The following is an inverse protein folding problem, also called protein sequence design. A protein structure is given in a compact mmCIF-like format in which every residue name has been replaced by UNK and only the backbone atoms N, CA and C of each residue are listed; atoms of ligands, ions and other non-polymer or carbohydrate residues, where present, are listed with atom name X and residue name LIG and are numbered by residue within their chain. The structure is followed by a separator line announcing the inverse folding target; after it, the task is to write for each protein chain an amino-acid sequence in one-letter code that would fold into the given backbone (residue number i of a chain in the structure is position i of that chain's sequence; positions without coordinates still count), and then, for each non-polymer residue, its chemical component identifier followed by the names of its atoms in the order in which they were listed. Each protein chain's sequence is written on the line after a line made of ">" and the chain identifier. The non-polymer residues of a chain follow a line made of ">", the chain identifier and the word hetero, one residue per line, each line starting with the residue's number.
data_IF_727180094042
#
_entry.id   IF_727180094042
#
_cell.length_a   1.000
_cell.length_b   1.000
_cell.length_c   1.000
_cell.angle_alpha   90.00
_cell.angle_beta   90.00
_cell.angle_gamma   90.00
#
_symmetry.space_group_name_H-M   'P 1'
#
loop_
_entity.id
_entity.type
_entity.pdbx_description
1 polymer ?
#
# COMPACT_ATOMS: atom_id res chain seq x y z
N UNK A 1 -28.36 1.19 18.88
CA UNK A 1 -27.82 0.81 17.46
C UNK A 1 -28.58 -0.47 16.48
N UNK A 2 -29.15 -0.59 15.31
CA UNK A 2 -29.17 -1.05 14.57
C UNK A 2 -28.48 -2.31 13.92
N UNK A 3 -29.20 -3.37 13.61
CA UNK A 3 -28.67 -4.97 13.50
C UNK A 3 -27.33 -4.24 12.16
N UNK A 4 -27.25 -4.13 11.66
CA UNK A 4 -26.25 -3.20 10.43
C UNK A 4 -25.44 -2.75 11.12
N UNK A 5 -25.25 -1.65 12.33
CA UNK A 5 -24.54 -1.03 13.00
C UNK A 5 -23.50 -1.41 14.10
N UNK A 6 -24.63 -2.81 14.54
CA UNK A 6 -23.56 -3.95 15.42
C UNK A 6 -22.54 -4.30 14.45
N UNK A 7 -23.55 -4.64 13.27
CA UNK A 7 -22.36 -5.88 11.86
C UNK A 7 -21.34 -4.58 11.41
N UNK A 8 -21.29 -3.68 11.32
CA UNK A 8 -20.18 -2.48 10.74
C UNK A 8 -19.23 -2.34 11.98
N UNK A 9 -19.95 -2.09 13.35
CA UNK A 9 -18.90 -2.04 14.59
C UNK A 9 -18.34 -3.39 14.62
N UNK A 10 -18.50 -4.26 14.28
CA UNK A 10 -17.81 -6.01 14.48
C UNK A 10 -16.27 -6.07 13.35
N UNK A 11 -16.81 -5.56 12.48
CA UNK A 11 -16.02 -5.83 11.35
C UNK A 11 -15.03 -4.57 11.43
N UNK A 12 -15.27 -3.15 11.71
CA UNK A 12 -14.62 -2.45 12.23
C UNK A 12 -13.32 -3.09 13.48
N UNK A 13 -13.90 -3.43 14.51
CA UNK A 13 -12.82 -4.41 15.52
C UNK A 13 -12.42 -4.57 14.78
N UNK A 14 -12.30 -5.79 14.10
CA UNK A 14 -11.51 -6.73 13.92
C UNK A 14 -10.77 -6.21 12.54
N UNK A 15 -10.93 -5.67 11.93
CA UNK A 15 -9.81 -4.95 10.76
C UNK A 15 -9.38 -3.93 11.48
N UNK A 16 -9.57 -3.54 13.08
CA UNK A 16 -8.56 -2.66 13.65
C UNK A 16 -7.41 -3.76 14.60
N UNK A 17 -7.92 -4.93 15.05
CA UNK A 17 -7.11 -5.97 15.30
C UNK A 17 -6.07 -6.62 14.72
N UNK A 18 -6.87 -6.95 13.75
CA UNK A 18 -6.01 -7.37 12.89
C UNK A 18 -4.51 -6.53 11.73
N UNK A 19 -4.88 -5.05 12.10
CA UNK A 19 -4.42 -4.89 11.43
C UNK A 19 -3.34 -4.21 12.26
N UNK A 20 -3.26 -4.58 13.71
CA UNK A 20 -1.84 -4.85 14.86
C UNK A 20 -1.36 -5.90 14.67
N UNK A 21 -2.24 -7.28 14.50
CA UNK A 21 -1.54 -8.62 14.72
C UNK A 21 -1.31 -8.92 13.66
N UNK A 22 -1.55 -8.91 12.22
CA UNK A 22 -1.02 -9.38 11.24
C UNK A 22 0.30 -9.08 10.59
N UNK A 23 0.30 -7.70 10.66
CA UNK A 23 1.81 -6.84 11.77
C UNK A 23 2.50 -8.05 12.29
N UNK A 24 2.72 -7.99 13.72
CA UNK A 24 2.70 -8.39 14.66
C UNK A 24 2.03 -9.25 15.19
N UNK A 25 2.10 -10.31 15.57
CA UNK A 25 3.36 -11.52 15.08
C UNK A 25 3.30 -11.81 14.13
N UNK A 26 2.68 -11.34 13.12
CA UNK A 26 2.23 -11.94 11.19
C UNK A 26 1.37 -13.06 10.72
N UNK A 27 1.02 -12.51 9.65
CA UNK A 27 -0.81 -13.11 9.23
C UNK A 27 -0.45 -14.79 9.92
N UNK A 28 0.78 -15.75 9.68
CA UNK A 28 0.62 -16.66 9.51
C UNK A 28 0.68 -17.23 11.48
N UNK A 29 1.25 -16.78 11.93
CA UNK A 29 1.34 -16.58 13.38
C UNK A 29 -0.25 -16.23 14.43
N UNK A 30 -0.97 -15.69 13.50
CA UNK A 30 -1.89 -14.95 14.03
C UNK A 30 -3.30 -15.79 14.02
N UNK A 31 -4.21 -16.62 14.78
CA UNK A 31 -5.37 -16.81 14.73
C UNK A 31 -6.49 -16.35 15.07
N UNK A 32 -7.66 -17.56 14.49
CA UNK A 32 -8.80 -16.19 14.81
C UNK A 32 -9.36 -15.90 16.36
N UNK A 33 -9.21 -17.18 17.61
CA UNK A 33 -9.42 -17.20 18.67
C UNK A 33 -8.32 -15.86 18.80
N UNK A 34 -7.14 -15.56 18.85
CA UNK A 34 -6.30 -14.14 19.28
C UNK A 34 -7.23 -12.81 19.12
N UNK A 35 -7.48 -13.14 17.32
CA UNK A 35 -8.15 -11.92 16.90
C UNK A 35 -9.78 -11.52 17.60
N UNK A 36 -10.29 -12.45 17.78
CA UNK A 36 -11.75 -12.29 18.46
C UNK A 36 -11.41 -11.57 19.95
N UNK A 37 -10.58 -12.73 20.55
CA UNK A 37 -10.11 -11.80 22.03
C UNK A 37 -9.44 -10.50 22.14
N UNK A 38 -8.66 -9.77 20.77
CA UNK A 38 -8.34 -8.75 20.89
C UNK A 38 -9.85 -7.60 20.89
N UNK A 39 -9.95 -8.49 19.58
CA UNK A 39 -11.48 -6.88 19.17
C UNK A 39 -12.61 -7.72 20.02
N UNK A 40 -12.53 -7.92 21.38
CA UNK A 40 -13.41 -8.47 22.20
C UNK A 40 -14.76 -9.15 21.31
N UNK A 41 -14.92 -9.57 20.41
CA UNK A 41 -16.17 -10.80 20.21
C UNK A 41 -15.80 -11.92 19.93
N UNK A 42 -16.93 -12.69 19.86
CA UNK A 42 -17.06 -14.04 20.06
C UNK A 42 -17.05 -14.72 18.58
N UNK A 43 -16.16 -15.42 18.05
CA UNK A 43 -16.22 -16.91 16.95
C UNK A 43 -17.04 -16.90 16.19
N UNK A 44 -18.29 -16.98 16.67
CA UNK A 44 -19.73 -16.58 16.11
C UNK A 44 -20.01 -15.27 15.05
N UNK A 45 -19.17 -14.41 15.71
CA UNK A 45 -19.20 -12.98 15.20
C UNK A 45 -18.26 -12.91 14.49
N UNK A 46 -17.03 -13.93 14.43
CA UNK A 46 -16.15 -13.36 13.27
C UNK A 46 -16.72 -13.96 12.05
N UNK A 47 -17.46 -15.30 12.09
CA UNK A 47 -17.93 -16.15 10.73
C UNK A 47 -19.06 -15.08 10.61
N UNK A 48 -19.64 -14.17 11.21
CA UNK A 48 -20.70 -13.61 10.74
C UNK A 48 -20.02 -12.19 9.63
N UNK A 49 -18.75 -12.28 10.49
CA UNK A 49 -18.16 -10.90 9.73
C UNK A 49 -17.42 -10.88 8.40
N UNK A 50 -16.58 -12.25 8.58
CA UNK A 50 -15.75 -12.58 7.54
C UNK A 50 -15.82 -14.41 7.23
N UNK A 51 -15.48 -14.79 6.40
CA UNK A 51 -15.82 -15.76 6.11
C UNK A 51 -14.37 -16.84 6.24
N UNK A 52 -13.08 -16.17 6.73
CA UNK A 52 -11.93 -16.48 7.19
C UNK A 52 -11.03 -15.33 7.54
N UNK A 53 -9.52 -15.54 7.58
CA UNK A 53 -8.56 -15.14 7.77
C UNK A 53 -7.83 -13.67 6.58
N UNK A 54 -7.96 -14.90 5.63
CA UNK A 54 -7.76 -14.53 4.05
C UNK A 54 -8.84 -13.40 3.84
N UNK A 55 -9.71 -13.27 3.96
CA UNK A 55 -10.77 -12.37 3.71
C UNK A 55 -10.94 -10.83 4.71
N UNK A 56 -10.28 -11.23 6.18
CA UNK A 56 -9.95 -10.08 6.28
C UNK A 56 -8.80 -9.65 6.39
N UNK A 57 -8.00 -10.24 5.93
CA UNK A 57 -6.37 -9.40 5.65
C UNK A 57 -6.74 -8.83 4.47
N UNK A 58 -7.41 -9.05 3.26
CA UNK A 58 -7.84 -8.72 2.14
C UNK A 58 -8.99 -7.01 2.34
N UNK A 59 -9.62 -7.24 3.88
CA UNK A 59 -10.23 -5.83 3.62
C UNK A 59 -9.26 -4.79 4.59
N UNK A 60 -8.29 -5.38 5.21
CA UNK A 60 -7.41 -4.53 6.02
C UNK A 60 -6.13 -4.18 4.97
N UNK A 61 -5.86 -5.06 4.16
CA UNK A 61 -5.23 -4.69 2.80
C UNK A 61 -5.51 -3.29 1.91
N UNK A 62 -6.75 -3.53 1.45
CA UNK A 62 -7.52 -2.86 0.64
C UNK A 62 -7.71 -1.72 1.27
N UNK A 63 -7.87 -1.41 2.49
CA UNK A 63 -8.02 -0.23 3.12
C UNK A 63 -6.85 0.12 2.96
N UNK A 64 -5.44 -0.14 3.76
CA UNK A 64 -4.65 0.48 3.17
C UNK A 64 -3.87 0.83 2.14
N UNK A 65 -4.63 0.34 1.14
CA UNK A 65 -4.41 0.97 -0.31
C UNK A 65 -5.30 1.88 -0.65
N UNK A 66 -6.45 1.87 -0.12
CA UNK A 66 -7.10 3.21 -0.34
C UNK A 66 -6.92 4.37 0.03
N UNK A 67 -6.40 3.90 1.20
CA UNK A 67 -5.99 5.52 2.13
C UNK A 67 -4.93 6.14 1.39
N UNK A 68 -3.94 4.88 1.18
CA UNK A 68 -2.48 5.25 0.68
C UNK A 68 -2.68 6.04 -0.64
N UNK A 69 -3.48 5.57 -1.78
CA UNK A 69 -4.21 6.23 -2.70
C UNK A 69 -4.57 7.57 -2.48
N UNK A 70 -5.37 7.63 -1.88
CA UNK A 70 -6.14 8.95 -1.49
C UNK A 70 -4.92 9.87 -0.90
N UNK A 71 -4.00 9.47 -0.17
CA UNK A 71 -2.88 10.53 0.13
C UNK A 71 -2.37 10.97 -0.74
N UNK A 72 -1.74 10.05 -1.53
CA UNK A 72 -0.72 10.26 -2.30
C UNK A 72 -1.52 11.36 -3.50
N UNK A 73 -2.47 10.87 -4.01
CA UNK A 73 -3.38 11.73 -5.02
C UNK A 73 -3.88 13.08 -4.66
N UNK A 74 -3.65 13.14 -3.44
CA UNK A 74 -4.37 14.45 -3.07
C UNK A 74 -3.08 15.49 -2.90
N UNK A 75 -1.59 14.54 -2.28
CA UNK A 75 -0.15 15.44 -2.47
C UNK A 75 0.26 15.78 -3.72
N UNK A 76 -0.32 14.92 -5.63
CA UNK A 76 -0.31 15.35 -6.36
C UNK A 76 -1.24 16.13 -6.66
N UNK A 77 -2.48 16.75 -6.41
CA UNK A 77 -3.42 17.33 -6.88
C UNK A 77 -2.78 18.46 -6.51
N UNK A 78 -2.09 18.88 -5.15
CA UNK A 78 -1.43 20.13 -4.26
C UNK A 78 -0.22 20.58 -5.03
N UNK A 79 0.28 20.01 -5.52
CA UNK A 79 1.56 20.36 -6.17
C UNK A 79 1.60 20.99 -7.74
N UNK A 80 3.04 21.64 -7.64
CA UNK A 80 2.96 22.28 -9.13
C UNK A 80 2.55 21.51 -10.03
N UNK A 81 2.05 22.38 -11.42
CA UNK A 81 1.61 21.56 -12.60
C UNK A 81 2.77 20.76 -13.45
N UNK A 82 4.22 21.42 -13.15
CA UNK A 82 5.18 20.47 -13.65
C UNK A 82 5.45 18.95 -13.19
N UNK A 83 5.53 18.17 -14.26
CA UNK A 83 5.97 16.80 -14.45
C UNK A 83 6.40 16.28 -13.09
N UNK A 84 7.75 17.17 -13.11
CA UNK A 84 8.94 16.83 -11.78
C UNK A 84 8.51 16.75 -10.28
N UNK A 85 7.41 17.69 -10.33
CA UNK A 85 7.07 18.53 -8.91
C UNK A 85 5.12 17.17 -8.96
N UNK A 86 4.87 17.12 -9.32
CA UNK A 86 3.99 16.21 -9.12
C UNK A 86 4.25 14.69 -9.22
N UNK A 87 5.52 14.38 -9.32
CA UNK A 87 6.53 13.04 -9.19
C UNK A 87 7.15 12.88 -8.08
N UNK A 88 8.12 13.76 -7.40
CA UNK A 88 8.52 14.31 -6.52
C UNK A 88 7.20 13.84 -5.45
N UNK A 89 5.85 15.11 -5.58
CA UNK A 89 5.30 14.73 -4.31
C UNK A 89 4.48 13.73 -4.05
N UNK A 90 4.09 13.00 -5.66
CA UNK A 90 4.00 11.61 -4.91
C UNK A 90 4.83 10.45 -4.55
N UNK A 91 5.40 10.20 -4.82
CA UNK A 91 6.86 9.49 -4.58
C UNK A 91 7.02 9.73 -3.35
N UNK A 92 7.14 10.66 -2.81
CA UNK A 92 7.20 11.44 -0.93
C UNK A 92 5.98 10.90 -0.05
N UNK A 93 5.39 11.80 -0.99
CA UNK A 93 3.79 11.76 -0.26
C UNK A 93 3.33 10.03 0.38
N UNK A 94 3.95 9.02 -0.75
CA UNK A 94 3.63 7.26 -0.86
C UNK A 94 4.50 7.10 0.21
N UNK A 95 5.77 7.53 0.33
CA UNK A 95 6.91 6.67 1.16
C UNK A 95 6.35 7.11 2.39
N UNK A 96 6.38 8.66 2.47
CA UNK A 96 6.39 9.08 3.82
C UNK A 96 4.71 8.02 4.47
N UNK A 97 3.62 8.16 3.85
CA UNK A 97 2.15 7.82 4.31
C UNK A 97 2.44 6.15 4.58
N UNK A 98 3.40 5.67 3.73
CA UNK A 98 3.42 3.94 3.96
C UNK A 98 4.38 3.73 5.15
N UNK A 99 5.48 4.43 5.42
CA UNK A 99 6.36 4.67 6.44
C UNK A 99 6.23 5.03 7.69
N UNK A 100 5.44 5.84 7.63
CA UNK A 100 4.88 6.26 8.86
C UNK A 100 4.43 5.54 10.24
N UNK A 101 3.60 4.43 9.48
CA UNK A 101 2.90 3.06 10.86
C UNK A 101 3.59 2.12 10.19
N UNK A 102 4.83 1.69 10.53
CA UNK A 102 5.56 0.56 10.37
C UNK A 102 4.66 -0.91 10.19
N UNK A 103 3.28 -1.18 10.93
CA UNK A 103 2.61 -1.86 10.61
C UNK A 103 2.10 -1.60 9.06
N UNK A 104 1.58 -0.98 8.48
CA UNK A 104 1.08 -0.18 7.03
C UNK A 104 2.21 -0.44 6.55
N UNK A 105 3.41 -0.43 6.18
CA UNK A 105 4.33 -0.71 5.00
C UNK A 105 4.74 -2.23 5.51
N UNK A 106 4.64 -2.79 6.30
CA UNK A 106 4.83 -4.36 6.37
C UNK A 106 3.21 -5.00 5.79
N UNK A 107 2.26 -4.54 6.30
CA UNK A 107 1.25 -5.21 5.83
C UNK A 107 1.35 -5.45 4.22
N UNK A 108 1.58 -4.10 3.49
CA UNK A 108 1.50 -3.57 2.55
C UNK A 108 2.71 -4.35 1.62
N UNK A 109 3.79 -4.80 2.43
CA UNK A 109 4.53 -4.90 1.33
C UNK A 109 5.48 -6.42 1.81
N UNK A 110 5.13 -6.89 2.63
CA UNK A 110 5.64 -8.27 2.93
C UNK A 110 4.33 -9.16 3.29
N UNK A 111 3.62 -8.44 4.25
CA UNK A 111 2.34 -10.14 4.86
C UNK A 111 1.53 -10.52 4.15
N UNK A 112 1.14 -9.28 2.92
CA UNK A 112 0.44 -9.72 1.85
C UNK A 112 0.68 -10.69 0.93
N UNK A 113 2.20 -11.00 1.10
CA UNK A 113 2.58 -11.96 0.09
C UNK A 113 2.64 -13.57 0.72
N UNK A 114 2.43 -13.28 1.95
CA UNK A 114 3.05 -14.63 2.84
C UNK A 114 1.30 -15.17 2.90
N UNK A 115 0.29 -14.53 2.87
CA UNK A 115 -1.17 -15.18 3.03
C UNK A 115 -1.61 -16.22 1.42
N UNK A 116 -1.15 -15.91 0.59
CA UNK A 116 -1.22 -17.17 -0.51
C UNK A 116 -2.12 -16.25 -1.36
N UNK A 117 -3.10 -16.99 -2.60
CA UNK A 117 -3.75 -16.92 -4.38
C UNK A 117 -4.41 -15.72 -3.68
N UNK A 118 -5.32 -16.02 -2.83
CA UNK A 118 -6.60 -14.39 -2.74
C UNK A 118 -6.06 -13.22 -2.40
N UNK A 119 -5.18 -13.41 -1.97
CA UNK A 119 -3.94 -11.61 -1.85
C UNK A 119 -3.56 -11.44 -3.07
N UNK A 120 -3.17 -12.49 -3.66
CA UNK A 120 -1.81 -12.12 -5.37
C UNK A 120 -3.22 -11.26 -5.97
N UNK A 121 -4.63 -11.67 -5.99
CA UNK A 121 -5.22 -10.40 -6.86
C UNK A 121 -5.32 -9.70 -6.25
N UNK A 122 -5.38 -9.08 -5.22
CA UNK A 122 -5.31 -8.00 -4.42
C UNK A 122 -4.48 -6.94 -4.76
N UNK A 123 -3.42 -8.05 -4.50
CA UNK A 123 -2.12 -6.86 -4.53
C UNK A 123 -2.09 -6.34 -5.94
N UNK A 124 -2.22 -7.55 -7.43
CA UNK A 124 -2.13 -7.34 -8.53
C UNK A 124 -2.84 -6.04 -8.89
N UNK A 125 -4.92 -5.93 -7.96
CA UNK A 125 -4.92 -4.45 -8.84
C UNK A 125 -4.42 -3.32 -7.74
N UNK A 126 -4.06 -3.12 -6.99
CA UNK A 126 -3.08 -2.19 -6.06
C UNK A 126 -2.07 -1.73 -6.87
N UNK A 127 -1.29 -3.14 -7.85
CA UNK A 127 -0.16 -2.52 -8.41
C UNK A 127 -1.06 -1.59 -10.02
N UNK A 128 -1.94 -1.89 -10.38
CA UNK A 128 -2.90 -1.85 -11.23
C UNK A 128 -2.94 -0.34 -11.22
N UNK A 129 -3.45 -0.03 -9.96
CA UNK A 129 -3.95 1.19 -9.14
C UNK A 129 -2.84 2.59 -9.60
N UNK A 130 -1.78 2.58 -8.70
CA UNK A 130 -0.72 3.29 -8.73
C UNK A 130 -0.07 3.16 -9.88
N UNK A 131 0.05 1.71 -10.89
CA UNK A 131 0.30 2.55 -12.46
C UNK A 131 -0.62 3.39 -13.32
N UNK A 132 -1.39 2.93 -13.02
CA UNK A 132 -2.78 3.96 -13.59
C UNK A 132 -2.26 5.67 -12.89
N UNK A 133 -2.09 5.43 -12.27
CA UNK A 133 -1.70 6.85 -11.15
C UNK A 133 -0.56 8.11 -11.91
N UNK A 134 0.09 7.20 -12.46
CA UNK A 134 1.90 7.32 -13.29
C UNK A 134 1.31 7.54 -14.63
N UNK A 135 0.35 6.70 -15.23
CA UNK A 135 -0.01 6.70 -16.57
C UNK A 135 -0.54 7.98 -16.99
N UNK A 136 -1.64 8.61 -15.94
CA UNK A 136 -2.43 9.20 -16.10
C UNK A 136 -1.82 10.85 -15.79
N UNK A 137 -0.80 10.64 -14.95
CA UNK A 137 -0.07 12.16 -14.60
C UNK A 137 0.65 12.29 -16.37
N UNK A 138 1.41 11.06 -16.58
CA UNK A 138 2.16 10.91 -18.33
C UNK A 138 0.93 12.01 -19.09
N UNK A 139 -0.15 11.42 -19.09
CA UNK A 139 -1.02 11.81 -20.41
C UNK A 139 -1.43 13.01 -19.77
N UNK A 140 -1.70 13.55 -18.66
CA UNK A 140 -2.18 14.65 -18.93
C UNK A 140 -1.20 16.08 -19.21
N UNK A 141 0.29 15.74 -19.21
CA UNK A 141 1.46 16.63 -19.67
C UNK A 141 1.74 16.41 -20.76
N UNK A 142 1.07 15.57 -21.45
CA UNK A 142 1.60 15.32 -22.95
C UNK A 142 3.02 14.05 -23.38
N UNK A 143 3.54 13.58 -22.34
CA UNK A 143 4.79 12.90 -22.27
C UNK A 143 4.48 11.80 -22.90
N UNK A 144 5.01 11.09 -23.64
CA UNK A 144 5.47 10.13 -24.28
C UNK A 144 6.57 9.43 -24.01
N UNK A 145 6.85 8.74 -23.81
CA UNK A 145 8.26 7.91 -22.95
C UNK A 145 8.41 6.93 -24.39
N UNK A 146 9.75 6.85 -24.86
CA UNK A 146 9.99 5.90 -25.39
C UNK A 146 10.12 4.32 -25.61
N UNK A 147 9.20 3.91 -24.19
CA UNK A 147 8.80 2.44 -24.01
C UNK A 147 7.48 2.76 -24.07
N UNK A 148 6.73 1.31 -23.75
CA UNK A 148 5.85 0.90 -23.62
C UNK A 148 5.09 1.71 -22.20
N UNK A 149 3.96 2.72 -21.85
CA UNK A 149 3.96 3.22 -20.54
C UNK A 149 3.57 2.43 -19.00
N UNK A 150 2.83 1.32 -19.75
CA UNK A 150 1.99 0.32 -18.99
C UNK A 150 3.79 -0.20 -18.42
N UNK A 151 4.07 -0.99 -19.17
CA UNK A 151 5.44 -1.66 -18.71
C UNK A 151 6.43 -0.57 -17.88
N UNK A 152 6.52 0.35 -18.10
CA UNK A 152 7.14 0.94 -17.87
C UNK A 152 6.66 1.34 -16.13
N UNK A 153 5.44 1.92 -15.72
CA UNK A 153 4.71 2.14 -14.83
C UNK A 153 4.48 1.40 -13.79
N UNK A 154 4.66 -0.22 -14.64
CA UNK A 154 4.89 -1.48 -13.33
C UNK A 154 6.35 -1.61 -13.04
N UNK A 155 7.31 -1.56 -13.83
CA UNK A 155 8.08 -1.33 -13.58
C UNK A 155 9.17 -0.30 -12.33
N UNK A 156 8.23 0.95 -12.66
CA UNK A 156 8.71 1.52 -11.25
C UNK A 156 8.02 1.43 -9.72
N UNK A 157 6.77 1.29 -10.11
CA UNK A 157 6.11 0.33 -8.99
C UNK A 157 6.66 -0.92 -8.28
N UNK A 158 7.43 -1.53 -8.96
CA UNK A 158 8.20 -2.65 -8.66
C UNK A 158 9.40 -2.58 -7.84
N UNK A 159 10.41 -1.56 -8.45
CA UNK A 159 11.35 -0.99 -7.69
C UNK A 159 10.88 -0.42 -6.77
N UNK A 160 9.79 0.90 -6.83
CA UNK A 160 9.53 1.23 -5.01
C UNK A 160 9.23 -0.04 -4.12
N UNK A 161 8.65 -0.79 -4.25
CA UNK A 161 7.99 -2.03 -3.61
C UNK A 161 8.80 -2.70 -3.17
N UNK A 162 10.34 -3.24 -4.26
CA UNK A 162 11.08 -3.52 -3.38
C UNK A 162 12.44 -2.75 -2.75
N UNK A 163 12.50 -2.14 -2.89
CA UNK A 163 13.07 -0.75 -1.71
C UNK A 163 12.14 -0.90 0.22
N UNK A 164 11.11 -0.80 -0.46
CA UNK A 164 9.97 -0.85 0.85
C UNK A 164 9.90 -1.96 1.22
N UNK A 165 10.28 -3.32 0.55
CA UNK A 165 10.26 -4.57 1.52
C UNK A 165 11.58 -4.61 2.36
N UNK A 166 12.54 -4.09 1.48
CA UNK A 166 14.10 -4.40 2.05
C UNK A 166 14.16 -3.16 3.43
N UNK A 167 13.27 -2.26 3.49
CA UNK A 167 13.63 -1.10 4.47
C UNK A 167 12.65 -1.99 5.27
N UNK A 168 11.37 -2.67 5.30
CA UNK A 168 10.75 -3.23 6.24
C UNK A 168 11.42 -4.79 6.92
N UNK A 169 12.59 -5.20 6.12
CA UNK A 169 13.24 -6.24 6.89
C UNK A 169 14.51 -5.98 7.37
N UNK A 170 14.99 -4.47 7.29
CA UNK A 170 16.53 -4.04 8.00
C UNK A 170 16.61 -4.12 9.08
N UNK A 171 17.18 -4.40 10.04
CA UNK A 171 17.86 -4.75 11.78
C UNK A 171 17.54 -2.65 11.79
N UNK A 172 18.05 -2.16 11.14
CA UNK A 172 18.21 -0.52 11.35
C UNK A 172 17.89 0.20 9.75
N UNK A 173 16.47 0.72 10.00
CA UNK A 173 16.12 1.24 8.62
C UNK A 173 16.82 2.57 8.53
N UNK A 174 17.14 2.52 7.04
CA UNK A 174 17.82 3.72 6.47
C UNK A 174 16.97 5.05 6.49
N UNK A 175 16.86 6.00 6.46
CA UNK A 175 16.15 7.41 6.74
C UNK A 175 15.01 7.33 5.25
N UNK A 176 14.38 7.78 5.56
CA UNK A 176 13.00 7.58 4.46
C UNK A 176 13.31 8.84 3.34
N UNK A 177 14.08 9.24 3.71
CA UNK A 177 14.57 10.50 2.75
C UNK A 177 15.57 9.85 1.53
N UNK A 178 16.49 9.23 2.05
CA UNK A 178 17.43 7.85 1.01
C UNK A 178 16.33 7.09 0.47
N UNK A 179 15.45 7.19 0.41
CA UNK A 179 14.35 5.86 -0.19
C UNK A 179 13.74 7.23 -1.18
N UNK A 180 13.25 8.27 -0.80
CA UNK A 180 12.87 9.36 -1.81
C UNK A 180 13.62 9.90 -2.73
N UNK A 181 14.82 10.16 -2.15
CA UNK A 181 15.80 10.69 -3.01
C UNK A 181 16.66 9.26 -4.76
N UNK A 182 16.28 8.26 -3.70
CA UNK A 182 16.87 7.14 -4.54
C UNK A 182 15.58 6.80 -5.68
N UNK A 183 14.14 6.98 -5.28
CA UNK A 183 13.40 6.50 -6.39
C UNK A 183 13.18 7.75 -7.50
N UNK A 184 13.28 9.20 -6.98
CA UNK A 184 13.48 10.85 -7.77
C UNK A 184 14.65 10.30 -8.43
N UNK A 185 15.86 10.17 -8.52
CA UNK A 185 16.66 10.05 -8.87
C UNK A 185 16.51 8.76 -10.14
N UNK A 186 15.78 7.75 -9.66
CA UNK A 186 15.81 6.74 -10.26
C UNK A 186 14.67 7.65 -11.65
N UNK A 187 13.40 7.71 -11.40
CA UNK A 187 12.77 8.34 -12.19
C UNK A 187 13.30 9.43 -13.05
N UNK A 188 14.11 10.48 -12.41
CA UNK A 188 14.27 11.52 -13.69
C UNK A 188 14.93 10.97 -14.49
N UNK A 189 16.22 9.78 -14.16
CA UNK A 189 17.18 9.65 -15.51
C UNK A 189 15.72 8.83 -16.33
N UNK A 190 14.71 8.30 -15.72
CA UNK A 190 13.66 7.35 -16.88
C UNK A 190 12.91 7.94 -17.62
N UNK A 191 12.48 9.74 -17.30
CA UNK A 191 11.78 10.54 -18.20
C UNK A 191 12.46 11.80 -18.44
N UNK A 192 13.25 12.15 -17.92
CA UNK A 192 14.18 13.34 -18.26
C UNK A 192 15.15 13.19 -19.41
N UNK A 193 15.61 14.04 -20.38
CA UNK A 193 16.73 13.46 -21.51
C UNK A 193 17.85 13.59 -20.43
N UNK A 194 18.83 12.32 -20.44
CA UNK A 194 20.13 13.21 -19.90
C UNK A 194 20.92 14.60 -20.17
N UNK A 195 20.82 15.41 -19.81
CA UNK A 195 22.05 16.82 -20.27
C UNK A 195 23.14 15.92 -20.73
N UNK A 196 23.31 16.83 -21.92
CA UNK A 196 24.63 15.98 -22.39
C UNK A 196 25.90 16.72 -21.70
#
# INVERSE_FOLDING_TARGET
>A
MSAEQRLADRRERLILAAYTLFANPGFHATTIERLCGTARISNRAFYECFSGREELMRAVYDRCVDETVAYTANAIERSDPALEAKIVAGLAAYIQFVTEDQRRARIMHLEVRRAGDVLSNARQRAVGEFSQMIEASLEELGEKPPLDLHLLSLALVGALQELLIEWVLADEQPPISMLIDTCVYFWRRTFLPNEP
#
